data_IF_417355937055
#
_entry.id   IF_417355937055
#
_cell.length_a   1.000
_cell.length_b   1.000
_cell.length_c   1.000
_cell.angle_alpha   90.00
_cell.angle_beta   90.00
_cell.angle_gamma   90.00
#
_symmetry.space_group_name_H-M   'P 1'
#
loop_
_entity.id
_entity.type
_entity.pdbx_description
1 polymer ?
#
# COMPACT_ATOMS: atom_id res chain seq x y z
N UNK A 1 10.99 -18.09 8.65
CA UNK A 1 11.84 -17.11 8.46
C UNK A 1 12.50 -17.64 7.50
N UNK A 2 12.48 -17.49 6.39
CA UNK A 2 14.01 -17.43 5.51
C UNK A 2 15.58 -16.92 6.14
N UNK A 3 16.68 -18.43 6.17
CA UNK A 3 17.43 -17.76 6.76
C UNK A 3 18.08 -16.53 5.78
N UNK A 4 18.54 -16.78 5.09
CA UNK A 4 18.85 -15.73 3.03
C UNK A 4 18.09 -14.44 3.58
N UNK A 5 17.08 -14.20 3.72
CA UNK A 5 16.34 -13.14 4.01
C UNK A 5 16.58 -12.24 5.57
N UNK A 6 16.99 -13.41 6.40
CA UNK A 6 17.88 -12.76 7.66
C UNK A 6 18.65 -11.75 7.65
N UNK A 7 19.53 -12.51 6.76
CA UNK A 7 20.95 -12.12 6.28
C UNK A 7 21.09 -11.12 5.65
N UNK A 8 20.34 -10.90 4.18
CA UNK A 8 20.30 -9.91 3.77
C UNK A 8 19.65 -8.40 4.69
N UNK A 9 18.48 -8.63 5.28
CA UNK A 9 18.02 -7.72 6.23
C UNK A 9 19.39 -7.30 7.52
N UNK A 10 19.52 -8.04 7.92
CA UNK A 10 20.99 -7.62 8.96
C UNK A 10 21.71 -6.88 7.77
N UNK A 11 22.66 -7.44 7.09
CA UNK A 11 23.56 -6.79 6.08
C UNK A 11 23.16 -5.22 5.75
N UNK A 12 21.75 -4.95 4.89
CA UNK A 12 21.15 -3.47 5.07
C UNK A 12 21.32 -2.79 6.17
N UNK A 13 20.97 -3.10 7.28
CA UNK A 13 20.55 -2.51 8.52
C UNK A 13 22.01 -1.78 9.06
N UNK A 14 23.07 -3.02 8.61
CA UNK A 14 24.65 -2.71 9.54
C UNK A 14 25.03 -1.67 8.02
N UNK A 15 24.73 -1.78 7.05
CA UNK A 15 25.17 -0.82 5.92
C UNK A 15 24.82 0.66 5.88
N UNK A 16 22.90 0.26 6.61
CA UNK A 16 22.59 1.84 6.66
C UNK A 16 23.09 2.38 7.90
N UNK A 17 23.22 2.31 8.93
CA UNK A 17 24.36 2.42 10.58
C UNK A 17 25.38 3.22 10.11
N UNK A 18 26.33 2.47 9.43
CA UNK A 18 27.46 3.02 8.73
C UNK A 18 27.10 4.41 7.56
N UNK A 19 26.58 4.61 6.83
CA UNK A 19 26.47 5.64 5.89
C UNK A 19 26.19 6.54 6.79
N UNK A 20 25.18 6.56 7.69
CA UNK A 20 24.65 7.46 8.43
C UNK A 20 25.39 8.03 9.62
N UNK A 21 26.32 7.33 10.17
CA UNK A 21 27.44 7.68 10.87
C UNK A 21 28.63 8.38 10.38
N UNK A 22 28.97 7.98 8.91
CA UNK A 22 29.80 8.31 8.15
C UNK A 22 29.19 9.93 7.72
N UNK A 23 27.82 9.91 8.17
CA UNK A 23 27.62 11.32 7.15
C UNK A 23 27.09 11.32 5.87
N UNK A 24 26.95 10.28 5.54
CA UNK A 24 27.02 9.60 3.79
C UNK A 24 25.36 9.61 3.16
N UNK A 25 24.57 10.36 3.70
CA UNK A 25 23.00 10.60 3.44
C UNK A 25 22.70 10.14 2.37
N UNK A 26 23.17 11.25 1.13
CA UNK A 26 22.74 10.60 -0.27
C UNK A 26 22.69 8.82 -0.36
N UNK A 27 23.86 8.38 -0.12
CA UNK A 27 24.03 7.09 -0.47
C UNK A 27 22.84 6.08 0.61
N UNK A 28 22.50 6.57 1.65
CA UNK A 28 22.02 6.00 2.57
C UNK A 28 20.34 5.87 2.10
N UNK A 29 20.45 6.97 1.70
CA UNK A 29 18.60 7.02 0.67
C UNK A 29 18.55 5.87 -0.49
N UNK A 30 20.17 6.28 -1.18
CA UNK A 30 19.88 5.33 -2.47
C UNK A 30 19.64 3.63 -2.20
N UNK A 31 20.42 3.81 -0.52
CA UNK A 31 20.19 1.59 -0.09
C UNK A 31 18.77 1.69 -0.02
N UNK A 32 17.70 2.92 1.04
CA UNK A 32 16.50 2.71 0.87
C UNK A 32 15.67 2.14 0.00
N UNK A 33 16.16 3.17 -1.55
CA UNK A 33 15.03 2.98 -2.34
C UNK A 33 15.43 1.99 -2.42
N UNK A 34 16.70 0.98 -3.13
CA UNK A 34 16.73 -0.29 -3.26
C UNK A 34 16.16 -0.84 -2.58
N UNK A 35 16.59 -0.77 -1.14
CA UNK A 35 15.51 -1.72 -0.26
C UNK A 35 13.93 -1.82 -0.28
N UNK A 36 13.36 -0.47 -0.78
CA UNK A 36 11.96 -0.64 -1.28
C UNK A 36 11.72 -1.37 -2.50
N UNK A 37 12.35 -1.87 -3.19
CA UNK A 37 11.67 -2.70 -4.10
C UNK A 37 12.21 -4.56 -3.78
N UNK A 38 12.72 -4.39 -2.46
CA UNK A 38 12.44 -6.27 -2.03
C UNK A 38 11.31 -6.66 -2.16
N UNK A 39 11.11 -8.13 -1.80
CA UNK A 39 10.47 -8.70 -1.17
C UNK A 39 9.11 -7.92 -0.49
N UNK A 40 8.09 -7.93 -0.33
CA UNK A 40 6.98 -7.80 0.23
C UNK A 40 7.39 -8.43 2.05
N UNK A 41 7.24 -9.16 1.96
CA UNK A 41 7.37 -10.48 3.10
C UNK A 41 8.56 -9.97 4.14
N UNK A 42 9.80 -9.22 3.17
CA UNK A 42 11.01 -8.66 4.09
C UNK A 42 10.75 -7.33 4.91
N UNK A 43 9.32 -6.83 4.44
CA UNK A 43 9.17 -5.48 5.35
C UNK A 43 9.35 -5.92 6.90
N UNK A 44 8.39 -6.64 7.67
CA UNK A 44 8.61 -6.77 9.28
C UNK A 44 9.39 -7.07 9.52
N UNK A 45 10.33 -7.96 9.24
CA UNK A 45 11.81 -8.01 9.78
C UNK A 45 12.44 -6.60 9.62
N UNK A 46 12.54 -5.91 8.56
CA UNK A 46 13.02 -4.54 8.28
C UNK A 46 12.69 -3.75 9.17
N UNK A 47 11.17 -3.75 9.45
CA UNK A 47 11.01 -2.92 10.55
C UNK A 47 10.90 -3.42 11.92
N UNK A 48 11.53 -4.14 12.45
CA UNK A 48 11.69 -5.08 13.67
C UNK A 48 13.40 -4.15 13.84
N UNK A 49 14.22 -4.37 12.53
CA UNK A 49 15.69 -4.78 12.81
C UNK A 49 16.27 -2.95 12.53
N UNK A 50 15.83 -2.40 12.17
CA UNK A 50 15.46 -0.80 11.97
C UNK A 50 15.67 0.17 12.91
N UNK A 51 14.05 -0.37 13.73
CA UNK A 51 13.41 -0.21 15.01
C UNK A 51 14.82 -0.07 15.88
N UNK A 52 15.01 -1.43 16.33
CA UNK A 52 16.38 -1.76 17.15
C UNK A 52 17.56 -1.25 17.03
N UNK A 53 18.17 -0.59 15.31
CA UNK A 53 19.06 -0.49 15.32
C UNK A 53 18.72 1.97 15.52
N UNK A 54 17.90 1.91 16.19
CA UNK A 54 17.62 3.39 16.16
C UNK A 54 17.17 3.92 15.26
N UNK A 55 16.61 3.17 13.94
CA UNK A 55 16.86 3.87 12.14
C UNK A 55 15.23 4.10 12.17
N UNK A 56 14.41 4.84 13.17
CA UNK A 56 13.32 5.13 12.68
C UNK A 56 12.77 6.01 11.60
N UNK A 57 13.55 7.33 11.74
CA UNK A 57 13.63 8.18 10.27
C UNK A 57 13.75 7.32 8.78
N UNK A 58 14.59 6.51 8.89
CA UNK A 58 15.10 5.27 7.79
C UNK A 58 13.76 4.58 7.46
N UNK A 59 12.96 4.04 8.43
CA UNK A 59 11.76 2.99 8.05
C UNK A 59 10.83 4.29 7.59
N UNK A 60 10.52 5.55 8.29
CA UNK A 60 9.53 5.97 7.82
C UNK A 60 9.85 6.45 6.46
N UNK A 61 10.69 6.64 6.07
CA UNK A 61 11.23 7.07 4.64
C UNK A 61 11.36 6.12 3.67
N UNK A 62 11.39 4.42 4.79
CA UNK A 62 11.18 3.90 3.45
C UNK A 62 9.75 3.13 3.28
N UNK A 63 9.16 3.33 4.14
CA UNK A 63 7.61 3.09 4.13
C UNK A 63 7.04 4.46 2.88
N UNK A 64 7.52 5.49 2.68
CA UNK A 64 7.35 6.74 1.57
C UNK A 64 7.88 6.01 0.70
N UNK A 65 8.87 5.63 0.15
CA UNK A 65 9.42 5.11 -1.02
C UNK A 65 8.37 3.66 -1.47
N UNK A 66 7.86 2.99 -0.60
CA UNK A 66 7.32 1.81 -0.89
C UNK A 66 5.82 2.29 -0.94
N UNK A 67 5.18 3.13 -0.54
CA UNK A 67 4.15 3.81 -0.66
C UNK A 67 3.90 4.32 -2.51
N UNK A 68 5.51 4.44 -3.21
CA UNK A 68 5.52 4.61 -4.68
C UNK A 68 5.45 3.52 -5.28
N UNK A 69 5.48 2.20 -4.96
CA UNK A 69 5.92 1.02 -5.86
C UNK A 69 4.28 0.89 -6.44
N UNK A 70 4.13 0.28 -7.52
CA UNK A 70 2.63 -0.77 -8.28
C UNK A 70 2.15 -1.16 -7.02
N UNK A 71 0.73 -0.90 -7.34
CA UNK A 71 -0.48 -1.05 -6.46
C UNK A 71 -0.18 -2.59 -5.85
N UNK A 72 0.34 -3.43 -6.59
CA UNK A 72 0.10 -5.02 -6.38
C UNK A 72 1.55 -5.11 -5.11
N UNK A 73 2.60 -4.08 -5.21
CA UNK A 73 3.56 -4.47 -4.48
C UNK A 73 3.51 -3.77 -3.24
N UNK A 74 2.70 -2.59 -3.42
CA UNK A 74 2.35 -1.66 -2.17
C UNK A 74 1.26 -2.79 -1.06
N UNK A 75 0.60 -3.47 -1.88
CA UNK A 75 -0.93 -3.82 -1.17
C UNK A 75 -0.13 -5.20 -0.17
N UNK A 76 0.68 -5.71 -1.03
CA UNK A 76 1.39 -6.70 -0.72
C UNK A 76 2.24 -6.75 0.53
N UNK A 77 3.13 -5.83 0.46
CA UNK A 77 3.95 -4.81 1.88
C UNK A 77 3.36 -4.48 3.03
N UNK A 78 2.51 -3.71 2.53
CA UNK A 78 0.91 -3.49 3.32
C UNK A 78 0.54 -4.85 4.61
N UNK A 79 -0.08 -5.71 3.83
CA UNK A 79 -0.54 -6.44 4.09
C UNK A 79 0.44 -7.72 4.91
N UNK A 80 1.56 -7.74 4.17
CA UNK A 80 2.87 -8.22 4.98
C UNK A 80 2.99 -7.63 6.60
N UNK A 81 2.68 -6.42 6.64
CA UNK A 81 3.16 -5.36 7.47
C UNK A 81 1.69 -5.93 8.70
N UNK A 82 0.61 -5.66 7.80
CA UNK A 82 -0.36 -6.17 8.74
C UNK A 82 -0.71 -7.53 9.36
N UNK A 83 -0.47 -8.49 9.10
CA UNK A 83 0.16 -9.91 9.22
C UNK A 83 0.77 -9.90 10.08
N UNK A 84 2.10 -8.97 10.07
CA UNK A 84 2.97 -8.98 11.45
C UNK A 84 2.63 -8.59 12.62
N UNK A 85 1.20 -7.80 12.43
CA UNK A 85 0.86 -6.93 13.47
C UNK A 85 1.17 -5.30 14.17
N UNK A 86 2.17 -5.32 12.44
CA UNK A 86 2.39 -3.91 12.26
C UNK A 86 1.59 -3.15 11.33
N UNK A 87 -0.04 -3.17 12.24
CA UNK A 87 -1.66 -2.65 11.39
C UNK A 87 -1.26 -1.10 10.91
N UNK A 88 -0.88 -0.54 12.30
CA UNK A 88 -0.46 1.23 11.92
C UNK A 88 0.42 1.56 10.42
N UNK A 89 1.18 0.97 10.20
CA UNK A 89 2.28 1.01 9.30
C UNK A 89 1.97 0.50 8.02
N UNK A 90 1.09 -0.72 8.00
CA UNK A 90 0.24 -1.13 6.77
C UNK A 90 -0.48 0.12 6.29
N UNK A 91 -1.57 0.29 7.19
CA UNK A 91 -2.67 1.22 7.19
C UNK A 91 -2.19 2.73 6.38
N UNK A 92 -1.17 2.94 7.05
CA UNK A 92 -0.30 4.75 6.56
C UNK A 92 0.31 4.44 4.89
N UNK A 93 0.78 2.93 4.52
CA UNK A 93 1.26 2.64 3.21
C UNK A 93 0.30 2.83 2.45
N UNK A 94 -1.12 2.24 2.77
CA UNK A 94 -1.92 2.15 1.97
C UNK A 94 -2.94 3.11 1.68
N UNK A 95 -2.77 4.50 2.47
CA UNK A 95 -3.23 5.87 2.45
C UNK A 95 -2.59 6.84 1.69
N UNK A 96 -1.22 6.67 1.57
CA UNK A 96 -0.12 7.18 0.80
C UNK A 96 -0.42 7.02 -0.32
N UNK A 97 -0.69 5.47 -0.73
CA UNK A 97 -0.70 4.74 -2.27
C UNK A 97 -2.31 5.13 -2.78
N UNK A 98 -2.67 5.33 -1.99
CA UNK A 98 -4.33 5.82 -2.53
C UNK A 98 -4.50 7.40 -3.08
N UNK A 99 -3.43 7.82 -2.97
CA UNK A 99 -3.16 9.64 -3.16
C UNK A 99 -2.99 9.56 -5.16
N UNK A 100 -2.73 8.64 -5.63
CA UNK A 100 -2.79 8.50 -7.39
C UNK A 100 -4.36 8.81 -7.46
N UNK A 101 -3.76 8.70 -9.12
CA UNK A 101 -5.51 9.71 -9.78
C UNK A 101 -6.31 8.17 -9.48
N UNK A 102 -7.75 8.11 -9.89
CA UNK A 102 -9.04 7.76 -9.80
C UNK A 102 -8.67 6.37 -10.69
N UNK A 103 -8.80 6.65 -11.76
CA UNK A 103 -8.26 5.49 -13.26
C UNK A 103 -7.20 5.17 -12.70
N UNK A 104 -5.78 5.40 -12.11
CA UNK A 104 -4.55 4.44 -12.12
C UNK A 104 -5.26 3.22 -10.88
N UNK A 105 -6.43 3.91 -9.77
CA UNK A 105 -6.46 2.81 -8.91
C UNK A 105 -7.34 2.14 -9.69
N UNK A 106 -8.46 2.16 -10.77
CA UNK A 106 -9.15 1.31 -11.57
C UNK A 106 -8.60 0.15 -12.03
N UNK A 107 -7.58 0.91 -12.71
CA UNK A 107 -6.53 0.06 -13.65
C UNK A 107 -5.41 -0.86 -12.73
N UNK A 108 -5.17 -0.74 -11.45
CA UNK A 108 -4.74 -1.20 -10.24
C UNK A 108 -5.63 -2.38 -10.15
N UNK A 109 -6.98 -2.57 -9.48
CA UNK A 109 -7.79 -2.97 -9.34
C UNK A 109 -8.24 -4.09 -10.44
N UNK A 110 -7.92 -3.99 -11.32
CA UNK A 110 -8.26 -4.94 -12.42
C UNK A 110 -7.04 -5.81 -12.73
N UNK A 111 -5.87 -5.33 -12.83
CA UNK A 111 -5.22 -6.13 -12.84
C UNK A 111 -5.27 -7.26 -11.36
N UNK A 112 -5.09 -6.75 -10.51
CA UNK A 112 -4.91 -7.81 -8.87
C UNK A 112 -6.09 -8.58 -9.24
N UNK A 113 -7.91 -7.84 -9.75
CA UNK A 113 -8.90 -9.14 -9.63
C UNK A 113 -8.53 -10.33 -10.91
N UNK A 114 -7.91 -9.57 -12.30
CA UNK A 114 -7.83 -10.21 -12.74
C UNK A 114 -6.37 -11.62 -12.70
N UNK A 115 -5.54 -11.32 -11.61
CA UNK A 115 -4.72 -12.31 -11.02
C UNK A 115 -5.53 -13.27 -9.81
N UNK A 116 -6.28 -12.83 -9.58
CA UNK A 116 -7.09 -13.36 -8.62
C UNK A 116 -6.82 -13.52 -7.38
N UNK A 117 -6.31 -12.19 -7.15
CA UNK A 117 -5.45 -11.23 -5.70
C UNK A 117 -6.96 -10.64 -4.89
N UNK A 118 -7.80 -11.05 -4.72
CA UNK A 118 -9.06 -11.11 -3.81
C UNK A 118 -8.92 -10.44 -2.20
N UNK A 119 -7.73 -10.42 -2.09
CA UNK A 119 -7.73 -10.03 -0.71
C UNK A 119 -6.92 -8.96 -0.51
N UNK A 120 -6.13 -8.54 -1.95
CA UNK A 120 -5.43 -7.35 -1.98
C UNK A 120 -6.11 -6.40 -2.58
N UNK A 121 -7.18 -6.55 -3.86
CA UNK A 121 -8.49 -5.88 -4.16
C UNK A 121 -9.02 -5.21 -3.00
N UNK A 122 -9.63 -5.92 -2.25
CA UNK A 122 -10.42 -5.22 -0.69
C UNK A 122 -9.86 -4.46 -0.30
N UNK A 123 -8.25 -4.67 0.64
CA UNK A 123 -7.11 -4.13 1.20
C UNK A 123 -7.24 -2.56 0.42
N UNK A 124 -6.85 -2.79 -0.91
CA UNK A 124 -6.87 -1.08 -1.86
C UNK A 124 -7.80 -0.20 -1.28
N UNK A 125 -9.02 -1.41 -2.08
CA UNK A 125 -10.41 -0.51 -2.12
C UNK A 125 -11.63 -0.13 -0.27
N UNK A 126 -10.53 -0.75 0.54
CA UNK A 126 -11.12 -0.40 1.37
C UNK A 126 -10.20 1.18 2.37
N UNK A 127 -9.20 1.03 1.45
CA UNK A 127 -8.32 2.48 1.73
C UNK A 127 -8.45 3.24 1.06
N UNK A 128 -9.19 3.20 0.03
CA UNK A 128 -9.61 4.28 -1.51
C UNK A 128 -10.79 4.77 -0.64
N UNK A 129 -11.76 4.06 -0.10
CA UNK A 129 -13.42 4.47 0.21
C UNK A 129 -12.78 5.16 1.49
N UNK A 130 -12.27 4.88 2.36
CA UNK A 130 -11.84 5.73 3.74
C UNK A 130 -11.47 6.91 3.43
N UNK A 131 -10.13 7.13 2.30
CA UNK A 131 -9.57 8.66 2.10
C UNK A 131 -10.03 9.35 0.96
N UNK A 132 -10.99 8.57 -0.04
CA UNK A 132 -11.31 9.65 -1.15
C UNK A 132 -12.80 10.18 -1.21
N UNK A 133 -13.15 10.58 -1.11
CA UNK A 133 -15.15 11.17 -1.35
C UNK A 133 -15.52 10.35 -2.43
N UNK A 134 -16.83 10.13 -2.07
CA UNK A 134 -17.78 9.37 -2.90
C UNK A 134 -17.39 9.34 -4.35
N UNK A 135 -17.76 11.06 -4.59
CA UNK A 135 -17.57 11.13 -6.41
C UNK A 135 -15.97 10.89 -6.75
N UNK A 136 -14.60 11.31 -6.49
CA UNK A 136 -13.61 10.53 -6.62
C UNK A 136 -13.50 9.50 -7.01
N UNK A 137 -13.96 8.43 -5.42
CA UNK A 137 -14.48 6.84 -5.78
C UNK A 137 -15.03 6.73 -7.16
N UNK A 138 -16.12 7.11 -6.89
CA UNK A 138 -16.80 6.70 -8.49
C UNK A 138 -15.81 7.12 -9.72
N UNK A 139 -14.99 7.69 -9.84
CA UNK A 139 -14.11 7.95 -10.90
C UNK A 139 -13.46 6.96 -11.43
N UNK A 140 -13.42 6.34 -10.71
CA UNK A 140 -11.74 4.97 -10.83
C UNK A 140 -12.99 3.94 -11.62
N UNK A 141 -13.84 3.36 -11.53
CA UNK A 141 -14.86 2.44 -12.17
C UNK A 141 -15.10 2.89 -13.59
N UNK A 142 -14.28 4.13 -14.37
CA UNK A 142 -14.34 4.61 -15.87
C UNK A 142 -14.09 3.58 -16.62
N UNK A 143 -12.77 2.46 -16.56
CA UNK A 143 -12.11 1.59 -17.26
C UNK A 143 -13.05 0.45 -17.73
N UNK A 144 -13.58 -0.13 -16.65
CA UNK A 144 -14.27 -1.57 -16.70
C UNK A 144 -15.49 -1.44 -15.19
N UNK A 145 -16.76 -0.51 -15.41
CA UNK A 145 -17.74 -0.22 -14.40
C UNK A 145 -18.23 -1.70 -14.01
N UNK A 146 -18.67 -2.92 -14.78
CA UNK A 146 -19.51 -3.84 -15.08
C UNK A 146 -18.43 -4.97 -14.01
N UNK A 147 -17.11 -4.61 -13.68
CA UNK A 147 -15.56 -5.48 -12.63
C UNK A 147 -15.71 -4.14 -11.57
N UNK A 148 -15.71 -2.88 -11.41
CA UNK A 148 -15.12 -2.28 -10.82
C UNK A 148 -16.68 -1.68 -9.70
N UNK A 149 -17.38 -1.68 -10.34
CA UNK A 149 -18.88 -1.06 -9.55
C UNK A 149 -18.78 -2.35 -8.36
N UNK A 150 -19.20 -3.25 -8.77
CA UNK A 150 -19.77 -4.30 -6.92
C UNK A 150 -18.19 -4.28 -6.37
N UNK A 151 -16.81 -4.37 -7.01
CA UNK A 151 -16.18 -4.45 -5.75
C UNK A 151 -15.61 -2.90 -4.83
N UNK A 152 -16.22 -1.74 -5.57
CA UNK A 152 -16.03 -0.56 -4.66
C UNK A 152 -17.63 -0.52 -3.84
N UNK A 153 -18.38 -1.03 -4.40
CA UNK A 153 -19.49 -0.86 -3.57
C UNK A 153 -19.30 -1.64 -2.00
N UNK A 154 -18.52 -3.30 -2.46
CA UNK A 154 -18.47 -4.24 -1.26
C UNK A 154 -17.19 -3.21 -0.33
N UNK A 155 -16.46 -2.93 -0.88
CA UNK A 155 -15.43 -2.23 0.04
C UNK A 155 -15.67 -1.17 0.75
N UNK A 156 -17.09 -0.21 0.08
CA UNK A 156 -17.99 0.95 0.79
C UNK A 156 -18.77 0.25 1.73
N UNK A 157 -19.23 -0.53 1.91
CA UNK A 157 -20.21 -1.71 2.62
C UNK A 157 -19.56 -2.03 4.16
N UNK A 158 -18.49 -2.42 3.91
CA UNK A 158 -17.08 -3.17 4.62
C UNK A 158 -16.86 -1.31 5.77
N UNK A 159 -16.77 -0.40 5.14
CA UNK A 159 -16.02 0.78 5.88
C UNK A 159 -17.87 1.20 6.67
N UNK A 160 -18.68 1.60 6.15
CA UNK A 160 -19.96 1.64 6.68
C UNK A 160 -21.30 2.01 5.49
N UNK A 161 -22.73 1.78 6.41
CA UNK A 161 -23.68 1.95 5.92
C UNK A 161 -23.89 2.94 4.72
N UNK A 162 -23.16 4.12 5.71
CA UNK A 162 -23.67 5.44 4.94
C UNK A 162 -22.89 5.50 3.76
N UNK A 163 -21.66 5.29 4.22
CA UNK A 163 -20.54 4.73 2.84
C UNK A 163 -21.00 4.56 1.81
N UNK A 164 -21.50 3.34 1.33
CA UNK A 164 -22.71 2.73 0.34
C UNK A 164 -23.01 3.25 0.05
N UNK A 165 -24.39 4.31 0.84
CA UNK A 165 -25.27 4.75 -0.07
C UNK A 165 -24.86 6.11 -0.63
N UNK A 166 -24.02 6.96 -0.13
CA UNK A 166 -23.21 7.98 -0.92
C UNK A 166 -22.45 7.56 -2.33
N UNK A 167 -21.77 6.67 -1.68
CA UNK A 167 -20.95 6.06 -2.85
C UNK A 167 -22.22 5.73 -4.07
N UNK A 168 -23.27 4.63 -3.84
CA UNK A 168 -24.25 4.71 -4.74
C UNK A 168 -24.94 5.84 -5.27
N UNK A 169 -25.20 6.89 -4.37
CA UNK A 169 -25.34 8.02 -5.20
C UNK A 169 -24.49 8.55 -5.94
N UNK A 170 -23.43 8.55 -5.77
CA UNK A 170 -22.01 9.47 -6.68
C UNK A 170 -22.00 8.33 -8.10
N UNK A 171 -22.04 7.16 -8.21
CA UNK A 171 -22.20 6.35 -8.85
C UNK A 171 -23.41 6.56 -9.86
N UNK A 172 -24.39 6.69 -9.41
CA UNK A 172 -25.47 7.17 -9.89
C UNK A 172 -25.11 8.40 -10.99
N UNK A 173 -25.03 9.51 -10.04
CA UNK A 173 -25.04 10.80 -10.51
C UNK A 173 -23.30 10.50 -12.43
N UNK A 174 -22.47 10.53 -11.77
CA UNK A 174 -21.51 9.76 -13.34
C UNK A 174 -21.93 8.79 -14.08
N UNK A 175 -23.41 8.66 -13.99
CA UNK A 175 -24.14 7.73 -14.91
C UNK A 175 -23.47 6.04 -14.63
N UNK A 176 -22.84 5.81 -13.66
CA UNK A 176 -22.96 4.11 -13.75
C UNK A 176 -24.26 3.25 -13.23
N UNK A 177 -24.26 2.30 -13.48
CA UNK A 177 -25.49 1.39 -12.77
C UNK A 177 -25.18 0.62 -11.53
N UNK A 178 -25.33 1.57 -10.21
CA UNK A 178 -24.89 0.54 -9.01
C UNK A 178 -26.00 -0.82 -8.84
#
# INVERSE_FOLDING_TARGET
MDAEAGAAVAGAVERLVRLRTEGRTGEAHVLLVEIAQWPAARFPLLADRLQRAGLGADWATLLWEAASLPAERLVAAADALEAAGRVADGQQMLRQGVARPAEEIGAAVLGLDGEGRGREVRALLDAYVRVRTPEEAARSVAADPRRLVPLLLEAAQGVSQERHWDLVHALRVAGFTA
#
